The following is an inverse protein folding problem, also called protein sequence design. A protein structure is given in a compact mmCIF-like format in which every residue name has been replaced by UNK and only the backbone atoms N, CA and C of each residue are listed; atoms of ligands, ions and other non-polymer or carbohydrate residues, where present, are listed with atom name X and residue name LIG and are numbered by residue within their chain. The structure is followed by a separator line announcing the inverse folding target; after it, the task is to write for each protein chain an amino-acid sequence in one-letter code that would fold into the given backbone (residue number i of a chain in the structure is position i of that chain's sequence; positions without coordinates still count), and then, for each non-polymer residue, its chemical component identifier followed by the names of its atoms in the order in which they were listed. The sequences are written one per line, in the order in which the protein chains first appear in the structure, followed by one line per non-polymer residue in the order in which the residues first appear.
data_IF_279528477076
#
_entry.id   IF_279528477076
#
_cell.length_a   1.000
_cell.length_b   1.000
_cell.length_c   1.000
_cell.angle_alpha   90.00
_cell.angle_beta   90.00
_cell.angle_gamma   90.00
#
_symmetry.space_group_name_H-M   'P 1'
#
loop_
_entity.id
_entity.type
_entity.pdbx_description
1 polymer ?
#
# COMPACT_ATOMS: atom_id res chain seq x y z
N UNK A 1 4.68 12.76 -26.03
CA UNK A 1 5.41 11.37 -25.07
C UNK A 1 4.92 10.41 -25.85
N UNK A 2 6.25 9.62 -26.36
CA UNK A 2 5.75 8.34 -27.05
C UNK A 2 5.41 7.12 -25.86
N UNK A 3 5.26 6.21 -26.47
CA UNK A 3 4.84 4.24 -25.38
C UNK A 3 6.21 4.65 -24.47
N UNK A 4 7.06 4.38 -25.42
CA UNK A 4 8.81 3.92 -24.59
C UNK A 4 8.70 5.37 -23.43
N UNK A 5 8.57 6.51 -23.75
CA UNK A 5 9.08 7.69 -22.82
C UNK A 5 8.06 7.70 -21.32
N UNK A 6 7.16 7.24 -21.73
CA UNK A 6 5.95 6.99 -20.77
C UNK A 6 6.22 5.79 -20.01
N UNK A 7 6.75 4.42 -20.76
CA UNK A 7 6.97 3.37 -19.58
C UNK A 7 8.51 3.62 -18.96
N UNK A 8 9.64 4.07 -19.13
CA UNK A 8 10.61 4.74 -18.76
C UNK A 8 10.18 5.86 -18.12
N UNK A 9 9.05 6.82 -17.96
CA UNK A 9 9.50 7.59 -17.02
C UNK A 9 8.38 7.09 -15.80
N UNK A 10 7.34 6.19 -16.05
CA UNK A 10 6.53 4.83 -15.28
C UNK A 10 7.97 4.15 -14.59
N UNK A 11 8.79 3.36 -15.11
CA UNK A 11 9.88 2.64 -14.38
C UNK A 11 10.74 3.60 -13.79
N UNK A 12 10.97 5.12 -13.99
CA UNK A 12 11.94 5.91 -13.06
C UNK A 12 10.87 6.13 -11.72
N UNK A 13 9.90 6.42 -11.98
CA UNK A 13 9.31 6.80 -10.72
C UNK A 13 9.41 6.08 -9.66
N UNK A 14 8.84 4.87 -10.21
CA UNK A 14 8.80 3.63 -9.48
C UNK A 14 10.14 2.87 -8.98
N UNK A 15 10.57 2.80 -9.69
CA UNK A 15 12.18 1.93 -9.46
C UNK A 15 13.50 3.17 -9.56
N UNK A 16 13.26 4.28 -9.88
CA UNK A 16 14.81 5.00 -9.50
C UNK A 16 14.78 5.74 -7.93
N UNK A 17 15.84 5.01 -7.15
CA UNK A 17 15.82 5.47 -5.43
C UNK A 17 15.46 7.35 -5.45
N UNK A 18 16.10 8.32 -6.24
CA UNK A 18 16.11 8.95 -5.83
C UNK A 18 14.90 9.99 -6.42
N UNK A 19 13.84 9.56 -6.84
CA UNK A 19 12.63 10.02 -7.48
C UNK A 19 11.86 9.42 -5.89
N UNK A 20 11.92 8.20 -5.53
CA UNK A 20 11.40 7.75 -4.74
C UNK A 20 11.75 8.67 -3.02
N UNK A 21 12.91 8.72 -2.81
CA UNK A 21 12.98 9.78 -1.75
C UNK A 21 12.35 11.35 -2.13
N UNK A 22 12.33 11.71 -2.65
CA UNK A 22 11.12 13.05 -3.13
C UNK A 22 9.87 13.05 -3.06
N UNK A 23 9.25 11.34 -3.30
CA UNK A 23 8.01 11.36 -3.08
C UNK A 23 7.03 11.55 -1.80
N UNK A 24 6.24 12.91 -1.80
CA UNK A 24 5.31 13.38 -0.24
C UNK A 24 4.72 11.43 -0.20
N UNK A 25 4.82 12.04 0.90
CA UNK A 25 3.26 10.95 1.43
C UNK A 25 2.34 11.36 1.03
N UNK A 26 1.57 10.53 0.98
CA UNK A 26 -0.28 10.50 0.74
C UNK A 26 -0.64 11.20 1.85
N UNK A 27 -1.55 12.28 1.53
CA UNK A 27 -2.12 12.53 2.80
C UNK A 27 -3.06 11.68 3.47
N UNK A 28 -3.01 12.01 4.91
CA UNK A 28 -3.08 11.61 6.28
C UNK A 28 -2.30 10.27 6.49
N UNK A 29 -1.31 9.73 5.97
CA UNK A 29 -1.06 8.34 5.76
C UNK A 29 -0.18 8.43 6.82
N UNK A 30 0.97 9.35 7.16
CA UNK A 30 1.78 9.66 8.45
C UNK A 30 0.95 9.34 9.59
N UNK A 31 0.21 9.95 9.91
CA UNK A 31 -0.87 10.70 10.78
C UNK A 31 -1.46 9.33 11.46
N UNK A 32 -1.95 8.43 10.14
CA UNK A 32 -2.89 7.34 10.68
C UNK A 32 -1.98 6.28 10.79
N UNK A 33 -0.57 5.56 10.91
CA UNK A 33 0.64 5.14 11.22
C UNK A 33 1.05 5.66 12.37
N UNK A 34 1.36 7.20 12.66
CA UNK A 34 1.36 7.54 14.10
C UNK A 34 0.37 6.92 15.11
N UNK A 35 -1.09 6.93 15.21
CA UNK A 35 -2.25 6.78 15.25
C UNK A 35 -2.19 4.79 15.63
N UNK A 36 -1.91 4.44 15.03
CA UNK A 36 -1.59 2.97 15.43
C UNK A 36 -0.34 2.68 15.60
N UNK A 37 0.92 3.05 15.97
CA UNK A 37 1.87 3.03 16.87
C UNK A 37 1.64 3.31 18.02
N UNK A 38 1.00 4.64 18.26
CA UNK A 38 0.51 5.11 19.61
C UNK A 38 -0.56 4.33 20.08
N UNK A 39 -1.55 3.73 19.85
CA UNK A 39 -2.21 2.79 20.41
C UNK A 39 -1.59 0.87 20.16
N UNK A 40 -0.60 1.25 20.32
CA UNK A 40 0.23 -0.23 20.18
C UNK A 40 -0.64 -1.27 19.28
N UNK A 41 -0.54 -0.95 18.17
CA UNK A 41 -1.19 -1.65 17.15
C UNK A 41 -0.41 -2.01 15.92
N UNK A 42 -0.28 -3.48 15.79
CA UNK A 42 0.64 -4.19 15.04
C UNK A 42 0.61 -3.84 13.86
N UNK A 43 1.23 -3.45 12.95
CA UNK A 43 1.52 -3.65 11.86
C UNK A 43 2.49 -3.52 10.86
N UNK A 44 2.17 -3.93 9.68
CA UNK A 44 3.45 -4.69 8.60
C UNK A 44 3.55 -3.17 7.61
N UNK A 45 4.18 -2.54 6.57
CA UNK A 45 4.13 -1.96 5.35
C UNK A 45 4.53 -3.24 4.61
N UNK A 46 3.60 -3.38 3.38
CA UNK A 46 3.77 -4.67 3.00
C UNK A 46 3.68 -3.99 1.21
N UNK A 47 4.73 -3.41 0.59
CA UNK A 47 5.40 -2.75 -0.37
C UNK A 47 5.43 -4.03 -1.71
N UNK A 48 4.86 -3.71 -3.31
CA UNK A 48 5.32 -4.91 -4.19
C UNK A 48 6.60 -4.23 -4.90
N UNK A 49 7.26 -3.09 -4.19
CA UNK A 49 8.64 -3.23 -4.95
C UNK A 49 9.62 -3.81 -5.28
N UNK A 50 10.65 -3.84 -5.89
CA UNK A 50 11.12 -5.03 -5.88
C UNK A 50 12.18 -5.04 -4.78
N UNK A 51 12.99 -6.41 -4.15
CA UNK A 51 13.85 -6.12 -3.74
C UNK A 51 14.96 -5.24 -2.83
N UNK A 52 15.57 -4.84 -4.61
CA UNK A 52 16.90 -4.17 -4.54
C UNK A 52 16.51 -2.45 -3.83
N UNK A 53 15.18 -2.12 -3.91
CA UNK A 53 14.83 -0.54 -3.42
C UNK A 53 14.69 -0.88 -2.34
N UNK A 54 14.83 -2.28 -1.26
CA UNK A 54 14.57 -2.15 0.43
C UNK A 54 15.10 -0.87 0.88
N UNK A 55 16.31 -0.89 0.57
CA UNK A 55 17.18 0.59 1.50
C UNK A 55 16.50 1.63 1.27
N UNK A 56 16.19 2.10 0.06
CA UNK A 56 15.69 3.64 -0.81
C UNK A 56 14.20 3.86 0.42
N UNK A 57 13.25 2.21 0.46
CA UNK A 57 12.05 1.98 1.04
C UNK A 57 12.39 2.52 2.61
N UNK A 58 12.97 2.23 3.02
CA UNK A 58 13.68 2.30 4.63
C UNK A 58 13.71 3.50 4.89
N UNK A 59 15.06 4.01 4.14
CA UNK A 59 15.38 5.10 4.05
C UNK A 59 14.40 6.36 3.74
N UNK A 60 13.24 6.13 3.20
CA UNK A 60 11.97 7.40 2.88
C UNK A 60 11.37 7.19 4.49
N UNK A 61 10.65 6.05 4.72
CA UNK A 61 10.07 5.68 6.24
C UNK A 61 11.19 6.79 7.26
N UNK A 62 12.26 6.59 7.18
CA UNK A 62 13.06 6.94 7.78
C UNK A 62 12.82 8.74 8.34
N UNK A 63 12.17 9.12 6.94
CA UNK A 63 12.53 10.51 6.68
C UNK A 63 11.51 11.04 6.95
N UNK A 64 10.08 10.69 6.44
CA UNK A 64 8.62 10.65 6.76
C UNK A 64 8.35 10.09 8.25
N UNK A 65 8.64 9.27 8.56
CA UNK A 65 7.74 8.32 9.62
C UNK A 65 8.77 7.62 9.87
N UNK A 66 9.38 8.24 11.29
CA UNK A 66 10.95 8.21 12.05
C UNK A 66 10.38 6.72 12.84
N UNK A 67 9.31 7.11 13.73
CA UNK A 67 9.09 5.85 14.51
C UNK A 67 8.42 4.22 13.49
N UNK A 68 8.68 4.29 12.38
CA UNK A 68 8.22 3.05 11.58
C UNK A 68 9.76 2.29 12.26
N UNK A 69 9.71 1.08 12.52
CA UNK A 69 10.74 0.28 12.48
C UNK A 69 11.31 -0.15 10.93
N UNK A 70 12.48 -0.48 10.93
CA UNK A 70 12.55 -1.01 9.40
C UNK A 70 11.91 -2.72 9.64
N UNK A 71 12.34 -3.14 10.30
CA UNK A 71 11.74 -4.62 10.83
C UNK A 71 10.14 -4.58 10.54
N UNK A 72 9.42 -3.39 10.31
CA UNK A 72 7.88 -3.40 9.87
C UNK A 72 7.83 -2.89 8.25
N UNK A 73 8.36 -2.79 7.70
CA UNK A 73 9.13 -2.61 6.32
C UNK A 73 9.16 -3.91 5.66
N UNK A 74 8.60 -4.50 4.47
CA UNK A 74 8.44 -5.42 3.72
C UNK A 74 8.78 -5.07 2.40
N UNK A 75 9.64 -5.61 1.40
CA UNK A 75 9.15 -5.22 0.01
C UNK A 75 9.21 -6.92 -1.01
N UNK A 76 8.83 -6.91 -2.07
CA UNK A 76 8.63 -7.86 -3.16
C UNK A 76 10.20 -8.77 -2.71
N UNK A 77 10.15 -10.60 -2.68
CA UNK A 77 11.02 -11.63 -3.00
C UNK A 77 11.72 -11.48 -4.25
N UNK A 78 13.01 -12.08 -4.56
CA UNK A 78 13.28 -12.21 -5.49
C UNK A 78 12.84 -13.56 -5.83
N UNK A 79 12.98 -13.15 -7.40
CA UNK A 79 11.99 -14.24 -8.04
C UNK A 79 10.51 -14.42 -7.98
N UNK A 80 9.80 -13.95 -7.30
CA UNK A 80 8.34 -13.92 -7.14
C UNK A 80 8.10 -12.42 -7.61
N UNK A 81 6.82 -12.19 -8.06
CA UNK A 81 5.69 -11.35 -8.69
C UNK A 81 5.40 -10.69 -7.23
N UNK A 82 5.56 -9.41 -7.30
CA UNK A 82 5.44 -8.32 -6.48
C UNK A 82 3.57 -8.69 -5.93
N UNK A 83 3.07 -9.31 -6.28
CA UNK A 83 1.50 -9.62 -5.81
C UNK A 83 1.59 -11.18 -5.39
N UNK A 84 2.42 -11.87 -5.72
CA UNK A 84 2.46 -13.46 -4.84
C UNK A 84 3.00 -13.25 -3.41
N UNK A 85 4.35 -12.22 -3.58
CA UNK A 85 5.07 -11.92 -2.41
C UNK A 85 3.76 -11.31 -1.31
N UNK A 86 2.96 -10.45 -1.98
CA UNK A 86 2.13 -9.95 -0.93
C UNK A 86 1.13 -10.71 -0.40
N UNK A 87 0.51 -11.51 -1.37
CA UNK A 87 -0.09 -12.83 -0.83
C UNK A 87 -0.18 -13.55 0.05
N UNK A 88 1.21 -14.22 -0.02
CA UNK A 88 2.03 -15.02 0.90
C UNK A 88 2.36 -14.47 2.45
N UNK A 89 2.72 -12.89 2.42
CA UNK A 89 2.90 -12.73 3.33
C UNK A 89 1.58 -12.33 4.08
N UNK A 90 1.07 -12.13 3.84
CA UNK A 90 -1.07 -11.87 4.73
C UNK A 90 -1.02 -12.94 5.19
N UNK A 91 -1.28 -14.18 4.27
CA UNK A 91 -1.52 -15.77 4.72
C UNK A 91 -0.35 -16.08 5.92
N UNK A 92 0.47 -15.80 6.07
CA UNK A 92 1.50 -16.16 6.88
C UNK A 92 1.24 -15.66 8.39
N UNK A 93 0.53 -14.30 8.08
CA UNK A 93 0.86 -13.51 8.84
C UNK A 93 -0.52 -13.30 10.33
N UNK A 94 -1.52 -14.30 9.93
CA UNK A 94 -2.51 -13.78 10.62
C UNK A 94 -3.23 -12.65 10.55
N UNK A 95 -3.36 -11.72 9.16
CA UNK A 95 -3.62 -10.49 9.04
C UNK A 95 -4.95 -10.22 8.79
N UNK A 96 -5.92 -10.05 9.56
CA UNK A 96 -7.37 -9.79 9.40
C UNK A 96 -7.89 -8.22 8.46
N UNK A 97 -6.75 -7.94 8.41
CA UNK A 97 -6.82 -6.44 7.77
C UNK A 97 -5.76 -6.17 6.53
N UNK A 98 -6.10 -4.95 5.39
CA UNK A 98 -4.96 -5.20 4.48
C UNK A 98 -5.43 -3.81 4.18
N UNK A 99 -4.79 -2.78 3.95
CA UNK A 99 -5.34 -1.40 3.19
C UNK A 99 -4.38 -1.40 1.61
N UNK A 100 -5.10 -1.40 0.35
CA UNK A 100 -4.24 -1.55 -0.99
C UNK A 100 -4.85 -0.32 -1.93
N UNK A 101 -4.36 0.19 -2.51
CA UNK A 101 -4.74 1.24 -3.77
C UNK A 101 -4.81 0.75 -4.72
N UNK A 102 -4.37 -0.53 -5.30
CA UNK A 102 -4.56 -0.83 -6.46
C UNK A 102 -5.78 -2.33 -6.52
N UNK A 103 -6.77 -2.33 -7.36
CA UNK A 103 -7.70 -3.32 -7.29
C UNK A 103 -7.30 -4.05 -7.38
N UNK A 104 -6.23 -4.68 -9.03
CA UNK A 104 -6.19 -6.13 -9.09
C UNK A 104 -5.46 -7.07 -8.03
N UNK A 105 -4.64 -5.71 -7.26
CA UNK A 105 -3.81 -6.60 -5.91
C UNK A 105 -5.02 -7.24 -4.84
N UNK A 106 -5.67 -5.79 -4.49
CA UNK A 106 -6.87 -6.06 -3.82
C UNK A 106 -7.87 -7.18 -4.28
N UNK A 107 -7.99 -7.69 -5.21
CA UNK A 107 -9.14 -8.64 -5.80
C UNK A 107 -8.19 -10.07 -5.38
N UNK A 108 -6.88 -10.26 -5.79
CA UNK A 108 -5.89 -11.37 -5.44
C UNK A 108 -5.50 -11.47 -3.85
N UNK A 109 -6.14 -10.35 -3.03
CA UNK A 109 -6.17 -10.89 -1.67
C UNK A 109 -7.03 -11.84 -1.32
N UNK A 110 -8.54 -10.87 -1.41
CA UNK A 110 -9.69 -11.50 -1.37
C UNK A 110 -9.88 -13.10 -1.53
N UNK A 111 -9.24 -13.03 -3.04
CA UNK A 111 -9.53 -14.61 -4.12
C UNK A 111 -8.47 -15.54 -2.64
N UNK A 112 -6.75 -15.36 -2.48
CA UNK A 112 -6.27 -16.18 -1.85
C UNK A 112 -5.99 -15.56 -0.49
N UNK A 113 -7.13 -14.90 0.29
CA UNK A 113 -6.54 -14.55 1.81
C UNK A 113 -7.71 -14.63 2.16
N UNK A 114 -7.54 -14.69 4.36
CA UNK A 114 -8.78 -14.26 4.76
C UNK A 114 -8.71 -13.00 5.42
N UNK A 115 -8.02 -12.08 4.74
CA UNK A 115 -7.81 -10.66 5.10
C UNK A 115 -9.27 -10.42 4.71
N UNK A 116 -9.87 -9.03 5.26
CA UNK A 116 -10.27 -7.51 5.08
C UNK A 116 -9.41 -6.90 4.17
N UNK A 117 -10.08 -6.64 3.66
CA UNK A 117 -9.48 -5.38 1.86
C UNK A 117 -9.77 -4.13 2.33
N UNK A 118 -9.55 -2.75 2.45
CA UNK A 118 -9.57 -1.90 2.52
C UNK A 118 -8.80 -1.36 1.21
N UNK A 119 -9.94 -0.87 0.02
CA UNK A 119 -9.35 -0.62 -1.02
C UNK A 119 -9.67 0.95 -1.38
N UNK A 120 -8.52 1.44 -1.07
CA UNK A 120 -8.60 2.99 -1.62
C UNK A 120 -8.14 3.61 -2.80
N UNK A 121 -9.36 3.23 -3.86
CA UNK A 121 -8.99 3.49 -5.05
C UNK A 121 -10.66 3.89 -5.70
N UNK A 122 -10.94 5.20 -6.56
CA UNK A 122 -11.67 5.80 -7.58
C UNK A 122 -12.34 4.41 -8.66
N UNK A 123 -11.42 3.29 -9.09
CA UNK A 123 -11.95 2.12 -9.70
C UNK A 123 -13.01 1.78 -9.68
N UNK A 124 -14.13 1.47 -10.57
CA UNK A 124 -15.02 0.06 -10.09
C UNK A 124 -14.84 -1.27 -10.15
N UNK A 125 -13.30 -1.21 -10.63
CA UNK A 125 -13.50 -2.51 -11.26
C UNK A 125 -13.26 -3.89 -10.50
N UNK A 126 -13.97 -3.36 -9.05
CA UNK A 126 -14.36 -4.70 -7.97
C UNK A 126 -15.70 -4.16 -7.95
N UNK A 127 -16.39 -3.65 -8.60
CA UNK A 127 -17.71 -3.59 -8.44
C UNK A 127 -18.70 -4.88 -8.34
N UNK A 128 -18.41 -5.45 -9.48
CA UNK A 128 -18.64 -7.49 -9.06
C UNK A 128 -18.31 -7.88 -8.13
N UNK A 129 -17.24 -7.73 -7.15
CA UNK A 129 -17.23 -8.44 -6.31
C UNK A 129 -18.63 -7.76 -4.78
N UNK A 130 -19.26 -8.79 -4.82
CA UNK A 130 -19.95 -9.13 -3.71
C UNK A 130 -18.96 -9.51 -2.25
N UNK A 131 -18.14 -9.15 -1.86
CA UNK A 131 -17.93 -9.70 -0.44
C UNK A 131 -17.76 -9.10 0.83
N UNK A 132 -17.90 -9.62 1.52
CA UNK A 132 -18.33 -9.31 3.17
C UNK A 132 -16.44 -8.69 3.20
N UNK A 133 -15.52 -9.12 2.88
CA UNK A 133 -14.24 -8.53 2.92
C UNK A 133 -13.93 -6.99 2.83
N UNK A 134 -14.60 -6.65 1.68
CA UNK A 134 -14.37 -5.64 1.13
C UNK A 134 -14.53 -4.65 1.58
N UNK A 135 -14.28 -3.38 1.73
CA UNK A 135 -14.68 -1.99 2.12
C UNK A 135 -13.93 -0.93 0.89
N UNK A 136 -14.61 -0.78 0.26
CA UNK A 136 -14.09 0.39 -0.48
C UNK A 136 -13.89 1.90 -0.48
N UNK A 137 -13.10 2.80 -0.44
CA UNK A 137 -13.24 3.96 -0.34
C UNK A 137 -13.04 5.11 -1.49
N UNK A 138 -14.03 5.54 -1.89
CA UNK A 138 -13.59 6.59 -3.20
C UNK A 138 -13.49 7.94 -2.69
N UNK A 139 -12.64 8.69 -3.40
CA UNK A 139 -12.66 9.74 -3.52
C UNK A 139 -14.08 10.49 -3.40
N UNK A 140 -14.10 12.23 -3.28
CA UNK A 140 -14.70 12.93 -4.02
C UNK A 140 -14.85 13.04 -5.37
N UNK A 141 -15.57 13.53 -6.33
CA UNK A 141 -15.61 14.00 -7.71
C UNK A 141 -14.33 14.62 -8.22
N UNK A 142 -13.54 14.39 -8.80
CA UNK A 142 -12.16 14.74 -9.12
C UNK A 142 -10.98 14.02 -8.35
N UNK A 143 -10.89 13.95 -6.72
CA UNK A 143 -9.91 13.47 -5.95
C UNK A 143 -10.25 12.28 -5.61
N UNK A 144 -8.52 11.64 -5.44
CA UNK A 144 -7.90 10.53 -5.42
C UNK A 144 -8.43 10.28 -3.68
N UNK A 145 -9.30 9.16 -3.53
CA UNK A 145 -9.51 9.10 -1.79
C UNK A 145 -7.88 8.85 -1.31
N UNK A 146 -7.62 8.97 0.29
CA UNK A 146 -6.31 9.39 0.96
C UNK A 146 -6.11 8.82 2.34
N UNK A 147 -5.59 9.05 3.17
CA UNK A 147 -5.73 8.38 4.46
C UNK A 147 -6.29 9.32 5.50
N UNK A 148 -6.42 10.07 5.01
CA UNK A 148 -7.77 10.87 6.01
C UNK A 148 -9.17 10.72 5.74
N UNK A 149 -9.39 9.95 4.77
CA UNK A 149 -10.84 8.94 4.91
C UNK A 149 -11.07 8.13 5.26
N UNK A 150 -9.35 7.15 5.53
CA UNK A 150 -9.64 5.86 5.86
C UNK A 150 -9.38 6.69 8.13
N UNK A 151 -8.91 7.53 8.05
CA UNK A 151 -8.46 7.75 9.60
C UNK A 151 -9.97 8.38 9.93
N UNK A 152 -11.06 8.70 9.41
CA UNK A 152 -12.25 8.81 9.50
C UNK A 152 -13.32 7.41 10.15
N UNK A 153 -12.66 6.52 9.25
CA UNK A 153 -13.27 5.31 9.49
C UNK A 153 -12.72 4.39 11.06
N UNK A 154 -11.67 4.86 11.20
CA UNK A 154 -10.25 4.31 12.13
C UNK A 154 -10.37 4.66 13.82
N UNK A 155 -11.07 6.05 13.71
CA UNK A 155 -10.38 7.62 14.50
C UNK A 155 -11.15 7.69 14.82
N UNK A 156 -12.14 8.50 13.87
CA UNK A 156 -13.77 9.14 14.27
C UNK A 156 -14.26 9.02 14.93
#
# INVERSE_FOLDING_TARGET
MTKEEAEKENFDLWYKPETLFKAAPVPGAIEFLHELYMRDKNFIINSSRIPELRESTVNWYKIHAPFVEPSRIRTGMSGFEGLATKINRISDARRHLHIEDVPEHGRAILDYTHAHVILLSNSDDLEDIKSNRLTQIKGSPGEMPDFWDINKLFFG
#
